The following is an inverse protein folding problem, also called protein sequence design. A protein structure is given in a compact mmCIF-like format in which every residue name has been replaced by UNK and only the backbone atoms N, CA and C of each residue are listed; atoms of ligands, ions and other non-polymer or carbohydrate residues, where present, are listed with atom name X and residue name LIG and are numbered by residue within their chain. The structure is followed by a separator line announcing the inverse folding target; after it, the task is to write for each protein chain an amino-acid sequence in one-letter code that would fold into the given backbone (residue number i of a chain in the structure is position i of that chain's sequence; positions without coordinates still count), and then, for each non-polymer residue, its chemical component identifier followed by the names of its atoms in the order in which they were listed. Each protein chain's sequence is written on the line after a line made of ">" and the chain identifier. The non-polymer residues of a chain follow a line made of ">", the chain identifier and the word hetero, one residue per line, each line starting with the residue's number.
data_IF_661688053875
#
_entry.id   IF_661688053875
#
_cell.length_a   1.000
_cell.length_b   1.000
_cell.length_c   1.000
_cell.angle_alpha   90.00
_cell.angle_beta   90.00
_cell.angle_gamma   90.00
#
_symmetry.space_group_name_H-M   'P 1'
#
loop_
_entity.id
_entity.type
_entity.pdbx_description
1 polymer ?
#
# COMPACT_ATOMS: atom_id res chain seq x y z
N UNK A 1 -20.38 22.53 -23.40
CA UNK A 1 -19.36 23.11 -23.85
C UNK A 1 -19.76 24.41 -24.53
N UNK A 2 -19.01 25.57 -23.83
CA UNK A 2 -19.04 26.67 -24.31
C UNK A 2 -18.36 27.03 -25.71
N UNK A 3 -19.04 27.91 -26.63
CA UNK A 3 -18.19 28.57 -27.49
C UNK A 3 -16.90 29.39 -27.32
N UNK A 4 -17.00 30.22 -26.01
CA UNK A 4 -15.51 30.72 -25.36
C UNK A 4 -15.06 29.85 -24.71
N UNK A 5 -15.33 28.88 -24.13
CA UNK A 5 -14.26 27.54 -23.98
C UNK A 5 -13.31 27.45 -24.48
N UNK A 6 -13.77 26.93 -26.05
CA UNK A 6 -13.33 26.04 -27.35
C UNK A 6 -12.32 27.29 -27.75
N UNK A 7 -12.35 28.28 -27.74
CA UNK A 7 -11.96 29.62 -28.18
C UNK A 7 -10.36 29.91 -27.31
N UNK A 8 -10.62 29.63 -26.00
CA UNK A 8 -9.56 30.35 -24.73
C UNK A 8 -8.80 28.87 -24.94
N UNK A 9 -8.83 27.54 -25.23
CA UNK A 9 -8.36 26.25 -25.53
C UNK A 9 -7.36 26.19 -26.79
N UNK A 10 -7.89 26.35 -28.50
CA UNK A 10 -7.49 27.24 -29.06
C UNK A 10 -6.77 28.16 -29.08
N UNK A 11 -6.46 29.05 -28.20
CA UNK A 11 -5.56 30.09 -28.27
C UNK A 11 -4.60 29.79 -26.97
N UNK A 12 -4.90 28.99 -25.83
CA UNK A 12 -3.90 28.22 -25.58
C UNK A 12 -2.79 27.39 -26.25
N UNK A 13 -3.36 26.23 -27.03
CA UNK A 13 -2.83 25.11 -28.27
C UNK A 13 -1.85 26.26 -28.47
N UNK A 14 -2.17 27.12 -29.62
CA UNK A 14 -1.30 27.85 -30.57
C UNK A 14 -0.47 28.73 -29.63
N UNK A 15 -0.20 29.27 -28.29
CA UNK A 15 0.66 29.44 -27.47
C UNK A 15 1.84 28.92 -26.57
N UNK A 16 1.25 27.39 -26.74
CA UNK A 16 1.51 26.66 -25.32
C UNK A 16 1.79 25.42 -25.98
N UNK A 17 1.59 24.91 -27.05
CA UNK A 17 1.48 23.56 -27.48
C UNK A 17 0.75 22.55 -27.28
N UNK A 18 0.92 21.53 -27.28
CA UNK A 18 0.17 20.17 -26.30
C UNK A 18 -0.12 20.52 -25.28
N UNK A 19 0.74 20.56 -24.77
CA UNK A 19 1.48 20.84 -23.05
C UNK A 19 0.54 21.68 -22.48
N UNK A 20 -0.69 23.06 -22.99
CA UNK A 20 -1.52 23.49 -22.70
C UNK A 20 -2.68 22.51 -22.31
N UNK A 21 -2.59 21.66 -22.93
CA UNK A 21 -4.33 20.59 -22.97
C UNK A 21 -3.81 20.40 -21.76
N UNK A 22 -2.80 20.00 -20.79
CA UNK A 22 -3.28 19.23 -19.42
C UNK A 22 -3.52 20.49 -18.56
N UNK A 23 -3.89 19.73 -17.54
CA UNK A 23 -4.93 20.68 -16.50
C UNK A 23 -3.13 21.36 -15.90
N UNK A 24 -3.50 22.52 -15.52
CA UNK A 24 -2.52 23.63 -14.99
C UNK A 24 -2.13 23.71 -13.70
N UNK A 25 -2.83 22.59 -12.98
CA UNK A 25 -1.96 22.08 -11.55
C UNK A 25 -1.88 20.82 -11.70
N UNK A 26 -1.57 20.12 -12.64
CA UNK A 26 -0.80 18.93 -13.06
C UNK A 26 0.47 19.44 -12.51
N UNK A 27 1.06 18.25 -11.88
CA UNK A 27 2.57 18.09 -11.26
C UNK A 27 2.55 19.16 -9.95
N UNK A 28 1.47 19.73 -9.52
CA UNK A 28 1.49 20.61 -8.17
C UNK A 28 1.06 19.90 -7.24
N UNK A 29 1.75 19.64 -6.03
CA UNK A 29 1.51 18.94 -5.18
C UNK A 29 0.04 19.93 -4.09
N UNK A 30 -0.58 18.85 -3.41
CA UNK A 30 -1.63 19.35 -2.90
C UNK A 30 -2.21 20.67 -1.47
N UNK A 31 -2.25 21.75 -1.28
CA UNK A 31 -2.51 22.48 -0.24
C UNK A 31 -2.64 21.93 1.47
N UNK A 32 -3.11 20.71 0.88
CA UNK A 32 -3.78 19.86 2.42
C UNK A 32 -2.79 18.72 2.24
N UNK A 33 -1.53 18.59 1.62
CA UNK A 33 -0.21 17.32 2.12
C UNK A 33 0.09 17.94 3.58
N UNK A 34 0.60 17.02 4.11
CA UNK A 34 1.21 16.73 5.10
C UNK A 34 3.12 17.14 4.99
N UNK A 35 3.75 18.03 6.07
CA UNK A 35 4.68 18.76 5.81
C UNK A 35 5.53 17.43 5.89
N UNK A 36 6.80 17.59 4.94
CA UNK A 36 7.75 16.41 4.93
C UNK A 36 8.22 15.91 5.60
N UNK A 37 8.77 17.11 6.62
CA UNK A 37 9.27 16.81 8.07
C UNK A 37 8.62 15.67 8.89
N UNK A 38 7.32 16.49 8.99
CA UNK A 38 6.07 15.22 10.29
C UNK A 38 6.02 13.68 9.08
N UNK A 39 6.27 13.93 7.57
CA UNK A 39 6.17 12.22 7.22
C UNK A 39 7.64 11.14 8.00
N UNK A 40 8.61 12.41 7.76
CA UNK A 40 10.09 12.20 8.16
C UNK A 40 9.78 11.78 9.37
N UNK A 41 9.26 12.40 10.76
CA UNK A 41 9.25 11.93 12.19
C UNK A 41 8.63 10.31 12.09
N UNK A 42 7.43 10.35 10.93
CA UNK A 42 6.26 8.87 11.47
C UNK A 42 7.17 8.17 11.05
N UNK A 43 8.01 7.95 10.01
CA UNK A 43 9.10 6.80 8.83
C UNK A 43 9.89 6.76 9.82
N UNK A 44 10.58 7.46 11.01
CA UNK A 44 11.39 7.10 11.69
C UNK A 44 11.03 6.23 13.08
N UNK A 45 9.75 6.94 13.61
CA UNK A 45 9.24 5.66 14.76
C UNK A 45 8.96 4.56 14.41
N UNK A 46 8.50 4.25 12.85
CA UNK A 46 7.59 3.47 12.56
C UNK A 46 9.31 2.41 12.31
N UNK A 47 10.06 2.72 11.73
CA UNK A 47 11.51 2.32 11.71
C UNK A 47 12.45 2.09 12.88
N UNK A 48 12.09 2.55 13.86
CA UNK A 48 12.53 2.24 15.21
C UNK A 48 11.61 1.16 15.61
N UNK A 49 10.60 1.16 15.83
CA UNK A 49 9.49 0.25 16.65
C UNK A 49 8.35 -0.57 16.04
N UNK A 50 8.13 -0.94 14.95
CA UNK A 50 7.08 -1.13 13.95
C UNK A 50 7.78 -1.72 12.56
N UNK A 51 8.75 -1.48 12.32
CA UNK A 51 9.57 -1.64 11.09
C UNK A 51 8.54 -3.75 10.67
N UNK A 52 8.30 -4.38 11.02
CA UNK A 52 7.47 -5.82 10.58
C UNK A 52 5.70 -5.37 10.83
N UNK A 53 5.47 -4.39 11.04
CA UNK A 53 3.69 -3.82 11.19
C UNK A 53 3.63 -3.25 9.95
N UNK A 54 1.97 -4.33 9.61
CA UNK A 54 1.22 -3.98 8.65
C UNK A 54 1.11 -2.76 8.45
N UNK A 55 0.41 -2.02 7.77
CA UNK A 55 0.18 -0.23 7.65
C UNK A 55 -1.40 -0.45 8.61
N UNK A 56 -1.99 -0.94 8.79
CA UNK A 56 -3.30 -1.14 9.70
C UNK A 56 -2.49 -1.13 11.38
N UNK A 57 -2.06 -1.87 11.64
CA UNK A 57 -1.53 -1.91 12.79
C UNK A 57 -0.68 -0.89 13.16
N UNK A 58 0.38 -0.55 12.31
CA UNK A 58 1.61 0.20 12.52
C UNK A 58 0.30 2.46 12.90
N UNK A 59 -0.21 2.32 12.29
CA UNK A 59 -1.46 2.46 11.97
C UNK A 59 -2.44 2.73 14.01
N UNK A 60 -2.44 1.87 13.96
CA UNK A 60 -3.18 1.67 15.45
C UNK A 60 -2.17 1.79 16.57
N UNK A 61 -1.31 1.50 16.63
CA UNK A 61 -0.45 1.57 17.49
C UNK A 61 0.56 3.70 17.41
N UNK A 62 0.98 3.64 16.22
CA UNK A 62 0.73 5.09 15.98
C UNK A 62 -0.04 6.16 16.66
N UNK A 63 -1.71 5.97 16.78
CA UNK A 63 -2.68 6.54 17.56
C UNK A 63 -2.63 6.35 18.97
N UNK A 64 -2.56 4.88 19.00
CA UNK A 64 -2.38 4.39 20.54
C UNK A 64 -0.89 5.38 21.61
N UNK A 65 -0.02 4.88 21.16
CA UNK A 65 1.05 4.98 21.81
C UNK A 65 1.83 6.53 21.42
N UNK A 66 1.56 7.08 20.49
CA UNK A 66 2.32 8.58 20.29
C UNK A 66 1.09 9.61 19.45
N UNK A 67 -0.52 9.12 19.84
CA UNK A 67 -1.21 10.11 19.53
C UNK A 67 -1.25 10.94 18.39
N UNK A 68 -0.33 10.10 17.11
CA UNK A 68 -0.66 10.88 15.74
C UNK A 68 -1.88 10.45 14.81
N UNK A 69 -2.73 11.30 14.47
CA UNK A 69 -3.87 11.15 13.61
C UNK A 69 -3.42 11.38 12.02
N UNK A 70 -3.55 10.04 11.59
CA UNK A 70 -3.16 9.98 9.76
C UNK A 70 -4.20 8.79 9.37
N UNK A 71 -4.57 9.17 7.86
CA UNK A 71 -5.32 8.46 7.45
C UNK A 71 -4.92 7.13 7.30
N UNK A 72 -5.34 5.91 6.86
CA UNK A 72 -4.25 4.79 6.69
C UNK A 72 -4.00 4.79 5.49
N UNK A 73 -4.30 5.42 4.31
CA UNK A 73 -4.03 5.31 3.14
C UNK A 73 -2.80 6.55 3.23
N UNK A 74 -3.04 7.13 3.93
CA UNK A 74 -1.48 8.09 3.91
C UNK A 74 -0.72 7.31 4.39
N UNK A 75 -0.74 6.66 4.86
CA UNK A 75 0.41 6.01 5.94
C UNK A 75 0.91 4.49 5.54
N UNK A 76 -0.08 3.91 4.48
CA UNK A 76 0.30 3.17 3.20
C UNK A 76 1.25 3.27 2.66
N UNK A 77 0.69 4.68 1.64
CA UNK A 77 1.31 5.50 0.79
C UNK A 77 2.78 5.45 1.01
N UNK A 78 3.13 5.87 2.38
CA UNK A 78 4.42 6.18 2.83
C UNK A 78 5.37 5.31 3.20
N UNK A 79 4.86 4.36 3.67
CA UNK A 79 5.44 2.82 3.81
C UNK A 79 5.61 1.96 2.68
N UNK A 80 4.97 2.10 1.58
CA UNK A 80 5.47 1.99 -0.23
C UNK A 80 6.29 2.43 -0.59
N UNK A 81 6.48 3.79 -0.25
CA UNK A 81 7.55 4.57 -1.06
C UNK A 81 8.93 4.52 -0.11
N UNK A 82 9.19 4.23 1.11
CA UNK A 82 10.05 4.11 1.95
C UNK A 82 10.40 2.63 1.81
N UNK A 83 9.42 1.48 1.52
CA UNK A 83 10.42 0.48 0.83
C UNK A 83 9.82 -0.54 2.58
N UNK A 84 9.31 -0.13 3.78
CA UNK A 84 8.49 -0.58 4.37
C UNK A 84 7.29 -1.93 4.22
N UNK A 85 6.18 -1.38 3.26
CA UNK A 85 5.75 -1.88 3.23
C UNK A 85 5.55 -2.55 1.56
N UNK A 86 5.29 -3.85 1.31
CA UNK A 86 5.09 -4.30 -0.13
C UNK A 86 3.63 -4.43 -0.59
N UNK A 87 3.15 -3.89 -1.26
CA UNK A 87 1.87 -3.51 -1.82
C UNK A 87 1.12 -5.21 -2.30
N UNK A 88 0.41 -5.63 -2.51
CA UNK A 88 -0.33 -7.06 -2.72
C UNK A 88 0.10 -7.99 -3.98
N UNK A 89 -0.12 -6.15 -5.05
CA UNK A 89 -0.09 -6.39 -6.56
C UNK A 89 1.18 -6.56 -6.73
N UNK A 90 2.63 -6.34 -6.21
CA UNK A 90 3.64 -6.30 -6.31
C UNK A 90 4.61 -8.03 -5.48
N UNK A 91 3.76 -8.06 -4.35
CA UNK A 91 4.21 -9.50 -4.03
C UNK A 91 4.58 -11.08 -4.76
N UNK A 92 5.72 -11.42 -4.44
CA UNK A 92 5.71 -12.66 -5.53
C UNK A 92 4.47 -13.48 -4.91
N UNK A 93 4.04 -14.54 -6.02
CA UNK A 93 3.40 -15.07 -5.95
C UNK A 93 3.46 -16.56 -5.42
N UNK A 94 3.18 -16.99 -4.01
CA UNK A 94 2.92 -18.15 -3.34
C UNK A 94 3.71 -19.46 -4.56
N UNK A 95 4.91 -20.09 -4.38
CA UNK A 95 4.85 -20.89 -5.21
C UNK A 95 3.97 -22.01 -4.79
N UNK A 96 2.77 -22.83 -5.35
CA UNK A 96 2.40 -24.09 -4.70
C UNK A 96 2.66 -25.36 -5.02
N UNK A 97 3.52 -26.25 -4.39
CA UNK A 97 3.85 -27.47 -5.29
C UNK A 97 2.89 -28.25 -5.53
N UNK A 98 2.17 -28.71 -6.83
CA UNK A 98 1.57 -29.54 -6.88
C UNK A 98 1.24 -30.75 -6.30
N UNK A 99 0.52 -30.94 -5.64
CA UNK A 99 -0.04 -32.77 -5.08
C UNK A 99 -0.14 -33.34 -6.33
N UNK A 100 1.12 -34.25 -6.94
CA UNK A 100 0.28 -35.35 -8.05
C UNK A 100 -0.65 -36.50 -7.18
N UNK A 101 -1.57 -36.22 -8.49
CA UNK A 101 -2.50 -37.77 -7.99
C UNK A 101 -1.73 -38.81 -7.86
N UNK A 102 -2.19 -39.79 -6.89
CA UNK A 102 -1.81 -41.09 -6.65
C UNK A 102 -2.11 -41.82 -7.33
N UNK A 103 -1.54 -43.23 -7.63
CA UNK A 103 -1.98 -43.96 -8.75
C UNK A 103 -2.73 -44.99 -8.87
N UNK A 104 -2.96 -45.15 -7.21
CA UNK A 104 -4.14 -45.75 -7.31
C UNK A 104 -5.21 -45.67 -6.10
N UNK A 105 -6.55 -46.20 -6.23
CA UNK A 105 -7.88 -46.31 -6.00
C UNK A 105 -7.36 -46.43 -3.91
N UNK A 106 -7.32 -45.29 -2.78
CA UNK A 106 -7.15 -46.48 -1.38
C UNK A 106 -5.64 -45.42 -1.27
N UNK A 107 -4.66 -44.62 -1.46
CA UNK A 107 -3.68 -44.33 -1.18
C UNK A 107 -4.08 -42.70 -0.84
N UNK A 108 -5.09 -42.31 -0.59
CA UNK A 108 -5.48 -40.75 -0.08
C UNK A 108 -5.39 -41.05 1.64
N UNK A 109 -3.93 -40.75 2.04
CA UNK A 109 -3.81 -40.95 3.00
C UNK A 109 -4.23 -39.24 3.27
N UNK A 110 -5.12 -39.10 4.31
CA UNK A 110 -5.20 -37.95 4.94
C UNK A 110 -4.47 -37.90 6.20
N UNK A 111 -3.39 -36.82 6.05
CA UNK A 111 -2.75 -36.16 7.27
C UNK A 111 -3.57 -35.31 7.39
N UNK A 112 -4.39 -35.98 8.73
CA UNK A 112 -4.41 -34.94 9.56
C UNK A 112 -3.75 -34.54 10.83
N UNK A 113 -3.04 -33.84 10.62
CA UNK A 113 -1.97 -33.51 12.42
C UNK A 113 -2.30 -32.01 12.08
N UNK A 114 -2.88 -31.49 13.51
CA UNK A 114 -2.77 -30.04 14.07
C UNK A 114 -1.60 -30.58 14.54
N UNK A 115 -0.08 -29.59 15.08
CA UNK A 115 0.46 -29.40 15.62
C UNK A 115 -0.04 -28.82 16.89
N UNK A 116 -0.91 -29.40 17.93
CA UNK A 116 -1.13 -28.93 19.13
C UNK A 116 -1.58 -30.00 20.15
N UNK A 117 -0.69 -29.68 21.17
CA UNK A 117 -0.98 -31.09 22.29
C UNK A 117 -2.46 -30.37 22.74
N UNK A 118 -3.41 -31.18 22.56
CA UNK A 118 -4.40 -31.09 23.25
C UNK A 118 -4.85 -31.88 24.14
N UNK A 119 -4.23 -32.61 24.77
CA UNK A 119 -3.82 -32.87 26.02
C UNK A 119 -2.47 -33.09 26.74
N UNK A 120 -2.43 -32.93 27.98
CA UNK A 120 -1.54 -32.61 29.16
C UNK A 120 -0.36 -33.18 28.48
N UNK A 121 1.18 -32.47 28.30
CA UNK A 121 2.08 -33.36 28.01
C UNK A 121 3.20 -33.54 29.22
N UNK A 122 3.82 -34.66 29.81
CA UNK A 122 4.29 -34.62 30.95
C UNK A 122 5.62 -33.82 30.72
#
# INVERSE_FOLDING_TARGET
>A
MSARHIRRLLNRLSTLGAQSLAHAARGRPSNRRYSEDFKVEILKIIHKYYSDFSPTLALEKLSEQHNIAVSKETLRQWMIADGLWVPHSKRKPRVYQPRYRRDCLGELIQIDGSHHDWFEGP
#
